data_IF_911529886573
#
_entry.id   IF_911529886573
#
_cell.length_a   1.000
_cell.length_b   1.000
_cell.length_c   1.000
_cell.angle_alpha   90.00
_cell.angle_beta   90.00
_cell.angle_gamma   90.00
#
_symmetry.space_group_name_H-M   'P 1'
#
loop_
_entity.id
_entity.type
_entity.pdbx_description
1 polymer ?
#
# COMPACT_ATOMS: atom_id res chain seq x y z
N UNK A 1 11.97 4.43 4.89
CA UNK A 1 10.98 4.54 4.93
C UNK A 1 10.56 5.86 5.56
N UNK A 2 9.35 6.48 4.61
CA UNK A 2 8.48 7.77 4.90
C UNK A 2 8.23 7.55 6.70
N UNK A 3 8.35 8.77 7.14
CA UNK A 3 7.54 8.42 7.93
C UNK A 3 6.29 9.47 8.65
N UNK A 4 5.15 9.75 7.91
CA UNK A 4 4.24 10.58 8.73
C UNK A 4 3.95 11.09 10.05
N UNK A 5 3.96 11.64 10.67
CA UNK A 5 4.09 11.82 11.81
C UNK A 5 2.84 12.51 12.57
N UNK A 6 1.68 13.21 11.59
CA UNK A 6 0.79 13.51 11.42
C UNK A 6 -0.48 13.12 11.88
N UNK A 7 -0.92 12.30 10.29
CA UNK A 7 -2.10 11.63 10.59
C UNK A 7 -1.77 10.29 11.07
N UNK A 8 -0.84 9.43 10.29
CA UNK A 8 -0.64 7.85 10.33
C UNK A 8 -0.62 7.43 12.02
N UNK A 9 0.04 7.91 12.91
CA UNK A 9 0.28 8.04 14.43
C UNK A 9 -1.86 7.86 15.01
N UNK A 10 -2.38 8.58 14.79
CA UNK A 10 -3.53 8.40 14.88
C UNK A 10 -4.86 7.86 14.10
N UNK A 11 -4.36 7.42 12.76
CA UNK A 11 -4.97 6.59 12.25
C UNK A 11 -5.40 5.18 12.34
N UNK A 12 -3.59 4.48 12.32
CA UNK A 12 -3.23 3.44 12.23
C UNK A 12 -4.21 2.32 13.18
N UNK A 13 -4.48 2.95 14.16
CA UNK A 13 -5.37 2.10 15.22
C UNK A 13 -7.23 1.58 14.61
N UNK A 14 -7.30 2.56 13.13
CA UNK A 14 -8.26 1.97 12.90
C UNK A 14 -8.31 1.24 11.34
N UNK A 15 -7.03 1.00 11.23
CA UNK A 15 -6.57 -0.02 9.73
C UNK A 15 -6.19 -1.37 10.48
N UNK A 16 -6.73 -2.32 10.71
CA UNK A 16 -6.66 -3.67 11.29
C UNK A 16 -5.44 -4.21 10.07
N UNK A 17 -4.36 -4.78 10.65
CA UNK A 17 -3.82 -5.25 9.97
C UNK A 17 -2.50 -4.08 9.38
N UNK A 18 -2.30 -2.83 9.53
CA UNK A 18 -1.34 -1.92 8.79
C UNK A 18 -0.12 -2.24 9.54
N UNK A 19 0.66 -2.20 10.99
CA UNK A 19 1.77 -2.58 11.70
C UNK A 19 2.22 -3.67 10.94
N UNK A 20 1.68 -4.83 11.02
CA UNK A 20 2.09 -5.88 9.87
C UNK A 20 2.60 -6.20 8.43
N UNK A 21 1.66 -5.26 8.04
CA UNK A 21 1.95 -4.90 6.55
C UNK A 21 3.02 -4.03 6.42
N UNK A 22 3.26 -2.68 7.22
CA UNK A 22 4.34 -2.14 7.13
C UNK A 22 5.61 -2.84 7.62
N UNK A 23 5.89 -3.71 8.58
CA UNK A 23 6.71 -4.33 9.05
C UNK A 23 7.22 -5.42 7.93
N UNK A 24 6.28 -6.36 7.27
CA UNK A 24 6.58 -6.76 6.00
C UNK A 24 7.16 -6.71 5.03
N UNK A 25 6.44 -5.38 4.21
CA UNK A 25 6.95 -4.60 3.71
C UNK A 25 8.35 -4.08 3.54
N UNK A 26 9.02 -4.20 5.02
CA UNK A 26 10.45 -3.47 5.06
C UNK A 26 11.17 -4.85 4.85
N UNK A 27 11.07 -6.28 5.32
CA UNK A 27 11.17 -7.22 4.89
C UNK A 27 11.34 -7.61 3.92
N UNK A 28 10.41 -7.63 3.30
CA UNK A 28 10.09 -7.67 1.62
C UNK A 28 11.05 -6.91 0.87
N UNK A 29 11.38 -5.50 1.36
CA UNK A 29 12.09 -4.28 0.53
C UNK A 29 11.69 -3.55 -0.10
N UNK A 30 10.21 -3.28 0.32
CA UNK A 30 9.73 -2.12 -0.03
C UNK A 30 10.43 -0.68 0.79
N UNK A 31 10.75 0.44 -0.49
CA UNK A 31 11.17 1.27 -0.10
C UNK A 31 10.85 2.33 1.03
N UNK A 32 9.00 2.31 0.74
CA UNK A 32 8.14 2.57 1.86
C UNK A 32 7.17 2.21 1.69
N UNK A 33 6.32 2.43 2.92
CA UNK A 33 5.10 1.97 2.80
C UNK A 33 3.79 3.01 4.15
N UNK A 34 2.95 3.10 3.81
CA UNK A 34 2.04 4.18 3.98
C UNK A 34 1.01 4.13 3.99
N UNK A 35 -0.10 5.39 4.75
CA UNK A 35 -1.70 5.32 3.98
C UNK A 35 -1.97 6.16 2.64
N UNK A 36 -2.68 5.26 1.76
CA UNK A 36 -3.29 6.19 0.67
C UNK A 36 -4.57 6.87 1.19
N UNK A 37 -3.87 8.41 1.69
CA UNK A 37 -5.00 9.32 1.80
C UNK A 37 -5.31 8.96 3.43
N UNK A 38 -6.86 8.90 3.49
CA UNK A 38 -7.04 8.67 4.91
C UNK A 38 -7.02 7.10 5.13
N UNK A 39 -6.67 6.42 4.35
CA UNK A 39 -6.54 4.82 4.16
C UNK A 39 -8.89 4.23 4.37
N UNK A 40 -8.81 3.41 3.93
CA UNK A 40 -7.79 1.61 4.79
C UNK A 40 -7.06 1.15 3.85
N UNK A 41 -6.94 2.10 2.35
CA UNK A 41 -5.96 1.20 1.64
C UNK A 41 -4.62 1.90 1.98
N UNK A 42 -3.50 1.13 1.72
CA UNK A 42 -2.47 1.10 1.80
C UNK A 42 -2.05 0.63 0.54
N UNK A 43 -0.05 2.08 0.47
CA UNK A 43 0.74 1.94 -0.47
C UNK A 43 1.78 1.34 0.07
N UNK A 44 2.64 0.64 -1.30
CA UNK A 44 4.07 0.49 -0.97
C UNK A 44 4.96 0.86 -2.16
N UNK A 45 5.86 1.87 -1.91
CA UNK A 45 6.76 1.61 -3.15
C UNK A 45 7.67 0.84 -3.07
N UNK A 46 8.18 0.26 -4.95
CA UNK A 46 9.03 -0.61 -4.67
C UNK A 46 9.55 -0.04 -6.12
N UNK A 47 10.81 -0.27 -6.17
CA UNK A 47 11.64 0.20 -7.26
C UNK A 47 12.05 -0.91 -8.42
N UNK A 48 12.05 -2.39 -7.78
CA UNK A 48 12.00 -3.36 -8.86
C UNK A 48 10.45 -3.91 -8.94
N UNK A 49 10.17 -4.56 -9.84
CA UNK A 49 9.15 -5.31 -10.60
C UNK A 49 9.00 -7.06 -9.06
N UNK A 50 9.87 -7.41 -8.98
CA UNK A 50 9.63 -8.50 -8.50
C UNK A 50 9.65 -8.51 -7.11
N UNK A 51 9.94 -7.34 -6.60
CA UNK A 51 9.63 -6.63 -4.45
C UNK A 51 8.01 -6.15 -4.88
N UNK A 52 7.36 -5.93 -6.07
CA UNK A 52 6.32 -5.87 -6.20
C UNK A 52 5.35 -6.53 -6.46
N UNK A 53 5.84 -7.76 -6.60
CA UNK A 53 4.67 -8.72 -7.18
C UNK A 53 4.89 -9.74 -5.29
N UNK A 54 5.98 -9.69 -4.87
CA UNK A 54 6.10 -10.15 -3.69
C UNK A 54 4.56 -9.40 -2.46
N UNK A 55 5.32 -8.28 -2.72
CA UNK A 55 4.39 -7.27 -1.96
C UNK A 55 3.14 -7.83 -2.19
N UNK A 56 2.13 -7.28 -3.31
CA UNK A 56 0.94 -7.64 -4.32
C UNK A 56 0.03 -9.18 -3.53
N UNK A 57 1.19 -10.11 -3.64
CA UNK A 57 0.87 -11.78 -2.96
C UNK A 57 0.80 -11.67 -1.60
N UNK A 58 1.72 -10.82 -0.91
CA UNK A 58 1.47 -10.26 0.69
C UNK A 58 0.27 -10.17 0.85
N UNK A 59 -0.43 -8.62 0.50
CA UNK A 59 -0.82 -8.03 0.89
C UNK A 59 -2.40 -8.54 0.49
N UNK A 60 -2.41 -9.44 -0.41
CA UNK A 60 -3.68 -10.42 -0.96
C UNK A 60 -3.81 -11.17 0.03
N UNK A 61 -3.02 -11.69 0.48
CA UNK A 61 -2.91 -12.94 1.35
C UNK A 61 -3.76 -12.37 3.06
N UNK A 62 -2.36 -10.84 3.10
CA UNK A 62 -2.51 -10.51 4.76
C UNK A 62 -3.49 -9.34 4.76
N UNK A 63 -3.99 -8.40 4.12
CA UNK A 63 -4.08 -7.46 4.27
C UNK A 63 -5.44 -7.00 3.88
N UNK A 64 -5.83 -7.65 2.77
CA UNK A 64 -7.51 -7.77 2.21
C UNK A 64 -8.57 -8.49 3.35
N UNK A 65 -9.34 -8.11 3.97
CA UNK A 65 -10.19 -8.14 5.02
C UNK A 65 -11.66 -8.63 4.16
N UNK A 66 -11.92 -9.22 2.82
CA UNK A 66 -13.07 -9.23 2.32
C UNK A 66 -12.96 -9.28 1.40
N UNK A 67 -14.25 -9.80 0.38
CA UNK A 67 -13.88 -10.25 -0.84
C UNK A 67 -14.18 -9.00 -1.77
N UNK A 68 -14.45 -8.20 -1.30
CA UNK A 68 -14.31 -6.80 -1.97
C UNK A 68 -12.47 -6.07 -2.27
N UNK A 69 -12.45 -6.33 -1.48
CA UNK A 69 -10.73 -6.04 -1.39
C UNK A 69 -9.77 -6.07 -2.25
N UNK A 70 -8.83 -5.50 -2.98
CA UNK A 70 -8.13 -5.85 -4.07
C UNK A 70 -6.84 -5.47 -3.90
N UNK A 71 -5.80 -5.85 -4.60
CA UNK A 71 -4.10 -5.38 -4.73
C UNK A 71 -3.80 -4.83 -6.16
N UNK A 72 -3.32 -3.85 -6.57
CA UNK A 72 -2.93 -3.70 -7.82
C UNK A 72 -1.45 -2.92 -7.90
N UNK A 73 -0.90 -3.55 -8.75
CA UNK A 73 0.36 -3.06 -8.93
C UNK A 73 0.23 -1.65 -9.81
N UNK A 74 0.73 -0.38 -9.48
CA UNK A 74 0.49 0.74 -9.95
C UNK A 74 1.26 1.89 -10.70
N UNK A 75 1.94 2.08 -11.66
CA UNK A 75 2.61 3.09 -11.93
C UNK A 75 1.63 4.86 -11.89
N UNK A 76 2.35 6.04 -11.76
CA UNK A 76 1.63 7.22 -12.01
C UNK A 76 1.05 7.32 -13.20
N UNK A 77 -0.22 7.60 -13.09
CA UNK A 77 -0.77 7.72 -14.36
C UNK A 77 -0.08 9.51 -14.76
N UNK A 78 0.58 9.70 -15.86
CA UNK A 78 1.10 10.68 -16.18
C UNK A 78 -0.07 11.90 -17.12
N UNK A 79 -1.06 10.99 -17.64
CA UNK A 79 -2.04 12.03 -18.27
C UNK A 79 -2.98 12.47 -17.79
N UNK A 80 -3.41 11.85 -16.29
CA UNK A 80 -3.99 12.03 -15.56
C UNK A 80 -5.90 11.96 -16.56
N UNK A 81 -6.77 12.83 -15.62
CA UNK A 81 -7.92 12.98 -16.44
C UNK A 81 -8.06 13.15 -18.24
N UNK A 82 -8.45 12.54 -18.72
CA UNK A 82 -8.44 12.82 -20.15
C UNK A 82 -9.73 11.88 -20.91
N UNK A 83 -10.37 12.53 -21.89
CA UNK A 83 -11.95 12.32 -22.69
C UNK A 83 -11.33 10.93 -23.13
N UNK A 84 -12.89 9.72 -23.15
CA UNK A 84 -12.44 8.56 -23.45
C UNK A 84 -14.22 8.60 -24.84
N UNK A 85 -13.36 8.60 -26.17
CA UNK A 85 -14.34 8.60 -26.86
C UNK A 85 -15.27 9.63 -27.03
#
# INVERSE_FOLDING_TARGET
MIQDVVAEPYRTQLLPGFAAARQNAKEIGALACGISGSGPTLFAICDEKHIAENMASYLQQHYIQNDEGFVHICRLDLAGARTIG
#
